data_IF_651763520466
#
_entry.id   IF_651763520466
#
_cell.length_a   1.000
_cell.length_b   1.000
_cell.length_c   1.000
_cell.angle_alpha   90.00
_cell.angle_beta   90.00
_cell.angle_gamma   90.00
#
_symmetry.space_group_name_H-M   'P 1'
#
loop_
_entity.id
_entity.type
_entity.pdbx_description
1 polymer ?
#
# COMPACT_ATOMS: atom_id res chain seq x y z
N UNK A 1 5.54 8.81 2.86
CA UNK A 1 4.21 9.03 4.43
C UNK A 1 2.85 9.71 4.29
N UNK A 2 2.96 10.02 3.24
CA UNK A 2 1.50 11.42 3.00
C UNK A 2 0.24 10.20 3.11
N UNK A 3 0.26 9.03 2.31
CA UNK A 3 -0.76 8.01 2.05
C UNK A 3 -1.17 7.26 3.66
N UNK A 4 -0.63 7.16 4.63
CA UNK A 4 -0.02 6.72 5.96
C UNK A 4 -0.98 7.73 7.04
N UNK A 5 -0.11 9.10 6.92
CA UNK A 5 -1.06 10.06 7.55
C UNK A 5 -2.24 10.97 7.19
N UNK A 6 -2.42 10.51 6.17
CA UNK A 6 -3.93 11.06 5.41
C UNK A 6 -5.22 9.67 5.88
N UNK A 7 -4.40 8.21 6.19
CA UNK A 7 -5.31 7.24 6.60
C UNK A 7 -5.69 7.85 8.23
N UNK A 8 -4.24 7.70 8.88
CA UNK A 8 -4.10 7.96 10.56
C UNK A 8 -5.71 8.35 11.00
N UNK A 9 -6.20 9.78 10.33
CA UNK A 9 -7.27 10.35 10.79
C UNK A 9 -8.56 9.67 10.91
N UNK A 10 -8.90 8.68 9.29
CA UNK A 10 -9.50 7.72 9.52
C UNK A 10 -9.50 6.56 10.35
N UNK A 11 -8.24 6.04 10.57
CA UNK A 11 -8.78 5.10 11.75
C UNK A 11 -8.80 4.84 13.10
N UNK A 12 -8.04 6.33 13.43
CA UNK A 12 -8.08 7.03 14.68
C UNK A 12 -8.88 7.75 14.88
N UNK A 13 -10.23 7.66 15.73
CA UNK A 13 -11.03 8.45 16.19
C UNK A 13 -11.07 8.86 17.18
N UNK A 14 -9.93 10.10 17.18
CA UNK A 14 -9.62 11.08 17.92
C UNK A 14 -9.82 12.56 17.78
N UNK A 15 -10.06 13.29 18.37
CA UNK A 15 -9.73 14.86 18.10
C UNK A 15 -8.38 15.12 17.83
N UNK A 16 -8.26 15.38 16.66
CA UNK A 16 -6.87 15.76 16.10
C UNK A 16 -6.99 17.55 16.17
N UNK A 17 -5.92 18.08 16.49
CA UNK A 17 -5.33 19.43 16.45
C UNK A 17 -5.86 20.10 15.08
N UNK A 18 -6.37 22.04 14.69
CA UNK A 18 -6.83 22.10 13.93
C UNK A 18 -5.36 22.32 12.92
N UNK A 19 -4.60 22.60 13.21
CA UNK A 19 -3.11 22.67 12.38
C UNK A 19 -3.04 20.93 11.78
N UNK A 20 -3.13 20.43 12.10
CA UNK A 20 -2.80 18.74 11.42
C UNK A 20 -4.11 18.73 10.58
N UNK A 21 -5.25 18.90 10.86
CA UNK A 21 -5.91 18.68 9.81
C UNK A 21 -6.28 19.77 8.49
N UNK A 22 -5.84 21.09 9.07
CA UNK A 22 -5.76 21.73 8.03
C UNK A 22 -4.96 22.10 6.75
N UNK A 23 -3.46 20.90 7.63
CA UNK A 23 -2.19 20.52 6.66
C UNK A 23 -2.92 18.94 5.82
N UNK A 24 -3.79 18.08 6.40
CA UNK A 24 -3.87 16.92 5.75
C UNK A 24 -5.26 17.36 4.91
N UNK A 25 -6.02 17.98 4.53
CA UNK A 25 -7.01 18.63 3.67
C UNK A 25 -6.06 19.01 2.42
N UNK A 26 -4.70 18.99 1.92
CA UNK A 26 -3.79 19.26 1.08
C UNK A 26 -3.48 18.14 0.48
N UNK A 27 -3.98 17.45 1.85
CA UNK A 27 -3.01 15.62 0.83
C UNK A 27 -4.06 14.65 0.83
N UNK A 28 -6.02 15.57 1.13
CA UNK A 28 -6.76 14.30 1.16
C UNK A 28 -7.26 14.03 -0.39
N UNK A 29 -6.05 14.86 -1.44
CA UNK A 29 -6.29 14.04 -2.79
C UNK A 29 -5.51 12.81 -3.01
N UNK A 30 -4.89 12.46 -1.88
CA UNK A 30 -3.67 10.94 -2.12
C UNK A 30 -4.44 10.24 -1.69
N UNK A 31 -5.64 10.00 -0.90
CA UNK A 31 -6.77 8.98 -0.14
C UNK A 31 -7.58 9.69 -0.36
N UNK A 32 -8.10 10.33 -1.42
CA UNK A 32 -9.18 10.47 -2.66
C UNK A 32 -8.97 9.58 -3.65
N UNK A 33 -9.52 7.99 -2.87
CA UNK A 33 -10.30 7.14 -3.68
C UNK A 33 -10.66 7.61 -5.16
N UNK A 34 -9.30 7.21 -6.32
CA UNK A 34 -9.72 7.83 -7.45
C UNK A 34 -11.32 7.21 -8.00
N UNK A 35 -11.93 6.77 -7.22
CA UNK A 35 -13.21 5.93 -7.31
C UNK A 35 -14.23 6.86 -6.72
N UNK A 36 -14.30 7.92 -5.85
CA UNK A 36 -14.89 9.11 -5.65
C UNK A 36 -15.11 10.23 -6.75
N UNK A 37 -14.13 10.04 -7.79
CA UNK A 37 -14.06 10.83 -9.16
C UNK A 37 -15.22 10.09 -9.79
N UNK A 38 -15.40 9.13 -9.91
CA UNK A 38 -16.33 7.76 -10.61
C UNK A 38 -17.69 7.72 -10.01
N UNK A 39 -18.00 8.30 -9.32
CA UNK A 39 -19.19 8.30 -7.93
C UNK A 39 -20.14 8.85 -8.97
N UNK A 40 -21.01 7.92 -9.42
CA UNK A 40 -22.49 7.97 -9.92
C UNK A 40 -23.23 7.64 -8.31
N UNK A 41 -23.32 8.81 -7.35
CA UNK A 41 -23.89 8.39 -6.04
C UNK A 41 -25.41 8.21 -6.24
N UNK A 42 -26.01 8.17 -7.36
CA UNK A 42 -27.07 8.55 -7.23
C UNK A 42 -28.43 7.47 -7.57
N UNK A 43 -27.87 6.39 -7.81
CA UNK A 43 -28.75 5.08 -8.70
C UNK A 43 -28.94 3.82 -7.86
N UNK A 44 -27.98 3.61 -6.81
CA UNK A 44 -27.69 2.05 -6.45
C UNK A 44 -27.39 2.30 -4.34
N UNK A 45 -28.03 1.57 -3.75
CA UNK A 45 -27.25 1.36 -2.05
C UNK A 45 -26.19 0.95 -2.22
N UNK A 46 -25.18 1.87 -1.93
CA UNK A 46 -24.20 1.79 -1.35
C UNK A 46 -23.68 0.72 0.00
N UNK A 47 -23.41 -0.39 0.43
CA UNK A 47 -22.42 -0.77 1.65
C UNK A 47 -21.05 -1.00 1.00
N UNK A 48 -20.29 -1.36 2.20
CA UNK A 48 -19.14 -1.64 2.49
C UNK A 48 -18.40 -2.54 1.18
N UNK A 49 -19.63 -3.51 1.55
CA UNK A 49 -19.42 -5.13 0.41
C UNK A 49 -19.60 -4.87 -1.01
N UNK A 50 -20.65 -3.73 -1.52
CA UNK A 50 -20.58 -3.28 -2.37
C UNK A 50 -19.36 -2.70 -3.12
N UNK A 51 -18.85 -1.81 -2.27
CA UNK A 51 -17.86 -1.09 -2.56
C UNK A 51 -16.96 -1.52 -2.50
N UNK A 52 -16.27 -2.37 -1.75
CA UNK A 52 -14.89 -3.29 -1.54
C UNK A 52 -14.86 -4.50 -3.21
N UNK A 53 -16.14 -4.77 -3.15
CA UNK A 53 -15.98 -5.62 -4.24
C UNK A 53 -15.82 -5.01 -6.05
N UNK A 54 -16.45 -3.94 -6.08
CA UNK A 54 -16.62 -3.01 -6.77
C UNK A 54 -15.14 -2.45 -7.11
N UNK A 55 -14.63 -2.11 -6.08
CA UNK A 55 -12.78 -1.63 -5.72
C UNK A 55 -12.30 -2.72 -6.26
N UNK A 56 -12.29 -3.58 -5.98
CA UNK A 56 -11.11 -4.96 -6.17
C UNK A 56 -11.28 -5.21 -7.78
N UNK A 57 -12.27 -5.40 -8.20
CA UNK A 57 -12.57 -5.39 -9.58
C UNK A 57 -12.37 -4.33 -10.57
N UNK A 58 -12.08 -3.85 -10.17
CA UNK A 58 -11.91 -1.95 -10.86
C UNK A 58 -10.44 -1.84 -11.17
N UNK A 59 -9.63 -2.58 -9.86
CA UNK A 59 -8.24 -2.66 -9.73
C UNK A 59 -7.95 -3.78 -10.66
N UNK A 60 -8.42 -4.63 -10.58
CA UNK A 60 -7.84 -5.72 -11.46
C UNK A 60 -8.41 -5.69 -12.93
N UNK A 61 -9.19 -4.86 -13.21
CA UNK A 61 -9.49 -4.33 -14.65
C UNK A 61 -8.54 -3.32 -15.25
N UNK A 62 -7.80 -2.62 -14.35
CA UNK A 62 -7.35 -1.51 -14.60
C UNK A 62 -5.91 -1.86 -14.82
N UNK A 63 -5.61 -3.23 -14.04
CA UNK A 63 -3.99 -3.76 -14.29
C UNK A 63 -4.26 -4.14 -15.57
N UNK A 64 -5.43 -4.82 -15.38
CA UNK A 64 -5.42 -6.24 -16.81
C UNK A 64 -5.76 -5.28 -18.26
N UNK A 65 -6.27 -3.77 -18.41
CA UNK A 65 -6.47 -2.96 -18.90
C UNK A 65 -4.91 -2.31 -19.74
N UNK A 66 -4.50 -2.21 -19.15
CA UNK A 66 -2.79 -1.39 -18.86
C UNK A 66 -2.06 -2.38 -19.43
N UNK A 67 -1.87 -3.89 -18.47
CA UNK A 67 -0.91 -4.94 -19.56
C UNK A 67 -1.72 -5.17 -20.66
N UNK A 68 -2.77 -5.12 -21.09
CA UNK A 68 -3.37 -5.46 -22.74
C UNK A 68 -3.29 -4.18 -23.36
N UNK A 69 -3.26 -2.81 -22.91
CA UNK A 69 -2.40 -1.62 -23.94
C UNK A 69 -1.11 -1.56 -23.92
N UNK A 70 -0.27 -2.29 -23.38
CA UNK A 70 0.91 -2.13 -23.48
C UNK A 70 1.76 -3.11 -24.58
N UNK A 71 0.47 -4.86 -24.12
CA UNK A 71 0.76 -6.04 -25.00
C UNK A 71 0.44 -5.33 -26.71
N UNK A 72 -0.27 -4.44 -26.80
CA UNK A 72 -1.12 -4.26 -27.91
C UNK A 72 0.11 -2.79 -28.26
N UNK A 73 0.66 -2.17 -27.89
CA UNK A 73 1.31 -1.08 -27.97
C UNK A 73 2.82 -1.51 -28.36
N UNK A 74 3.22 -2.84 -27.75
CA UNK A 74 4.42 -3.34 -28.20
C UNK A 74 4.28 -4.49 -29.79
N UNK A 75 2.74 -4.88 -29.76
CA UNK A 75 2.76 -5.97 -31.22
C UNK A 75 2.82 -4.57 -32.35
N UNK A 76 2.38 -3.43 -32.14
CA UNK A 76 1.94 -2.44 -33.21
C UNK A 76 3.10 -1.51 -33.51
N UNK A 77 4.07 -1.53 -32.39
CA UNK A 77 5.58 -1.21 -32.74
C UNK A 77 6.62 -2.10 -33.53
N UNK A 78 7.00 -1.76 -34.53
CA UNK A 78 8.35 -2.60 -35.16
C UNK A 78 9.57 -2.20 -34.96
N UNK A 79 10.16 -1.18 -34.33
CA UNK A 79 11.48 -1.03 -33.84
C UNK A 79 11.07 -1.38 -32.42
N UNK A 80 12.42 -2.18 -32.75
CA UNK A 80 12.99 -3.05 -31.17
C UNK A 80 13.18 -1.77 -29.78
N UNK A 81 13.82 -0.72 -30.52
CA UNK A 81 13.95 0.43 -29.20
C UNK A 81 13.02 0.68 -28.60
N UNK A 82 12.07 1.26 -29.45
CA UNK A 82 10.53 1.89 -29.01
C UNK A 82 9.82 0.75 -28.63
N UNK A 83 10.19 -0.41 -28.91
CA UNK A 83 9.19 -1.42 -28.06
C UNK A 83 9.62 -1.92 -26.45
N UNK A 84 10.97 -1.73 -26.72
CA UNK A 84 11.88 -1.87 -25.54
C UNK A 84 11.43 -0.90 -24.38
N UNK A 85 11.54 0.51 -24.16
CA UNK A 85 10.68 1.66 -24.09
C UNK A 85 9.36 1.64 -23.45
N UNK A 86 8.37 1.53 -24.12
CA UNK A 86 7.20 0.94 -23.84
C UNK A 86 6.84 0.02 -22.78
N UNK A 87 7.56 -1.44 -23.07
CA UNK A 87 7.40 -2.14 -22.12
C UNK A 87 7.97 -2.05 -20.93
N UNK A 88 8.88 -1.34 -20.78
CA UNK A 88 9.53 -1.00 -19.50
C UNK A 88 8.61 0.29 -18.78
N UNK A 89 8.64 1.40 -19.46
CA UNK A 89 7.51 1.95 -19.17
C UNK A 89 5.83 1.84 -18.87
N UNK A 90 5.81 0.67 -19.01
CA UNK A 90 4.50 0.30 -19.09
C UNK A 90 4.18 -0.33 -17.92
N UNK A 91 5.32 -1.62 -17.80
CA UNK A 91 5.48 -2.21 -16.74
C UNK A 91 5.97 -1.76 -15.18
N UNK A 92 6.43 -0.69 -15.45
CA UNK A 92 6.86 0.17 -14.40
C UNK A 92 5.56 0.93 -13.77
N UNK A 93 4.59 1.68 -14.41
CA UNK A 93 3.37 2.25 -14.37
C UNK A 93 2.29 1.17 -13.88
N UNK A 94 2.63 0.07 -14.17
CA UNK A 94 1.53 -1.25 -13.41
C UNK A 94 1.93 -1.58 -12.22
N UNK A 95 3.03 -1.66 -12.16
CA UNK A 95 3.73 -1.80 -10.43
C UNK A 95 3.63 -0.68 -9.54
N UNK A 96 3.69 0.75 -9.99
CA UNK A 96 3.48 2.10 -9.63
C UNK A 96 2.11 1.70 -8.81
N UNK A 97 0.99 1.58 -10.62
CA UNK A 97 -0.34 1.33 -9.65
C UNK A 97 -0.84 0.42 -8.83
N UNK A 98 -0.11 -0.89 -8.78
CA UNK A 98 -0.51 -1.86 -7.44
C UNK A 98 0.03 -1.27 -6.14
N UNK A 99 1.44 -0.93 -6.59
CA UNK A 99 1.88 -0.01 -5.02
C UNK A 99 0.94 0.99 -4.24
N UNK A 100 0.55 2.25 -5.23
CA UNK A 100 -0.63 3.08 -5.10
C UNK A 100 -1.64 2.63 -4.69
N UNK A 101 -2.19 1.58 -5.29
CA UNK A 101 -3.48 1.00 -5.06
C UNK A 101 -3.21 0.08 -3.35
N UNK A 102 -2.35 -0.29 -3.30
CA UNK A 102 -2.36 -1.68 -2.04
C UNK A 102 -2.64 -0.74 -0.87
N UNK A 103 -2.29 0.11 -0.35
CA UNK A 103 -2.76 0.67 1.16
C UNK A 103 -4.52 1.02 1.49
N UNK A 104 -4.96 2.08 0.17
CA UNK A 104 -6.31 2.53 0.42
C UNK A 104 -7.53 0.87 0.45
N UNK A 105 -7.01 -0.11 -0.37
CA UNK A 105 -7.71 -1.30 -0.75
C UNK A 105 -7.15 -2.14 0.53
N UNK A 106 -6.17 -2.33 0.89
CA UNK A 106 -5.96 -3.20 2.36
C UNK A 106 -6.61 -2.23 3.59
N UNK A 107 -6.47 -1.26 3.37
CA UNK A 107 -7.19 -0.85 4.88
C UNK A 107 -9.09 -1.20 4.83
N UNK A 108 -9.55 -0.60 3.65
CA UNK A 108 -11.53 -1.35 3.10
C UNK A 108 -11.21 -2.64 3.36
N UNK A 109 -10.30 -3.59 3.60
CA UNK A 109 -10.45 -5.07 3.35
C UNK A 109 -10.49 -5.30 4.89
N UNK A 110 -9.69 -4.72 5.74
CA UNK A 110 -9.54 -4.72 7.10
C UNK A 110 -11.10 -4.15 8.00
N UNK A 111 -11.59 -3.55 6.96
CA UNK A 111 -12.83 -2.66 7.70
C UNK A 111 -13.98 -3.75 7.81
N UNK A 112 -13.83 -4.94 7.01
CA UNK A 112 -15.19 -5.55 6.56
C UNK A 112 -14.96 -7.06 8.06
N UNK A 113 -14.23 -7.04 8.82
CA UNK A 113 -14.30 -8.09 10.06
C UNK A 113 -14.91 -6.84 11.18
N UNK A 114 -14.56 -6.00 11.69
CA UNK A 114 -14.84 -5.70 13.09
C UNK A 114 -16.26 -5.11 12.84
N UNK A 115 -17.24 -6.27 13.54
CA UNK A 115 -18.46 -5.44 14.42
C UNK A 115 -18.16 -4.90 16.26
N UNK A 116 -19.41 -4.38 15.90
CA UNK A 116 -19.97 -3.47 17.35
C UNK A 116 -21.10 -4.10 17.22
N UNK A 117 -21.50 -4.14 18.55
CA UNK A 117 -22.70 -4.60 19.61
C UNK A 117 -23.33 -3.50 20.35
N UNK A 118 -24.74 -3.31 19.87
CA UNK A 118 -25.33 -2.13 20.40
C UNK A 118 -25.92 -2.77 21.80
N UNK A 119 -26.57 -1.77 23.20
CA UNK A 119 -27.16 -2.34 24.22
C UNK A 119 -28.82 -3.09 24.08
N UNK A 120 -28.97 -2.65 22.62
CA UNK A 120 -30.50 -3.93 22.43
C UNK A 120 -29.90 -5.54 21.83
N UNK A 121 -28.57 -5.65 21.74
CA UNK A 121 -28.16 -6.77 21.12
C UNK A 121 -27.56 -7.17 19.60
N UNK A 122 -28.18 -6.17 19.23
CA UNK A 122 -27.94 -6.45 17.72
C UNK A 122 -26.40 -5.73 17.05
N UNK A 123 -26.05 -6.76 16.81
CA UNK A 123 -24.31 -7.00 16.39
C UNK A 123 -24.40 -5.96 14.68
N UNK A 124 -23.61 -5.28 14.41
CA UNK A 124 -23.71 -4.58 13.22
C UNK A 124 -21.98 -4.41 12.54
N UNK A 125 -21.84 -4.82 11.57
CA UNK A 125 -20.77 -3.96 11.20
C UNK A 125 -20.10 -2.36 11.27
N UNK A 126 -18.98 -2.63 12.19
CA UNK A 126 -18.36 -1.38 12.39
C UNK A 126 -18.17 0.05 11.73
N UNK A 127 -17.90 -0.60 10.40
CA UNK A 127 -17.35 0.32 9.51
C UNK A 127 -18.67 0.60 8.18
N UNK A 128 -19.79 0.35 8.36
CA UNK A 128 -21.03 -0.07 8.29
C UNK A 128 -22.43 -0.41 8.75
N UNK A 129 -22.86 0.38 9.59
CA UNK A 129 -23.98 0.06 10.67
C UNK A 129 -25.29 -0.70 9.48
N UNK A 130 -25.55 -0.48 8.26
CA UNK A 130 -26.69 -1.01 7.44
C UNK A 130 -26.06 -2.47 7.21
N UNK A 131 -25.26 -2.85 7.75
CA UNK A 131 -24.69 -4.67 7.66
C UNK A 131 -24.99 -5.21 8.63
N UNK A 132 -26.31 -6.25 9.06
CA UNK A 132 -26.00 -6.94 10.36
C UNK A 132 -24.90 -8.08 9.97
N UNK A 133 -23.93 -8.63 11.39
CA UNK A 133 -22.85 -9.06 11.32
C UNK A 133 -23.48 -10.84 11.96
N UNK A 134 -24.55 -11.12 11.95
CA UNK A 134 -25.52 -12.24 12.50
C UNK A 134 -26.58 -12.66 10.95
N UNK A 135 -26.56 -12.05 10.46
CA UNK A 135 -26.97 -12.19 8.71
C UNK A 135 -26.43 -13.50 8.27
N UNK A 136 -27.05 -14.36 7.39
CA UNK A 136 -26.55 -15.78 6.61
C UNK A 136 -25.55 -15.28 5.73
N UNK A 137 -25.58 -14.35 5.21
CA UNK A 137 -24.45 -14.18 4.38
C UNK A 137 -23.14 -13.74 4.62
N UNK A 138 -22.92 -13.50 5.75
CA UNK A 138 -21.60 -12.66 6.79
C UNK A 138 -20.59 -13.75 6.20
N UNK A 139 -20.93 -15.08 6.61
CA UNK A 139 -19.60 -16.26 6.27
C UNK A 139 -19.16 -15.57 4.96
N UNK A 140 -19.74 -15.98 4.06
CA UNK A 140 -18.82 -15.24 2.82
C UNK A 140 -18.24 -14.07 2.28
N UNK A 141 -18.59 -13.22 3.10
CA UNK A 141 -18.06 -11.86 3.63
C UNK A 141 -16.97 -11.72 3.63
N UNK A 142 -16.79 -12.55 4.47
CA UNK A 142 -15.51 -13.01 6.28
C UNK A 142 -14.74 -13.52 5.34
N UNK A 143 -15.07 -14.80 4.21
CA UNK A 143 -13.97 -15.41 3.38
C UNK A 143 -13.46 -14.66 2.04
N UNK A 144 -14.28 -14.04 1.39
CA UNK A 144 -13.78 -13.17 0.70
C UNK A 144 -13.17 -11.88 0.80
N UNK A 145 -13.30 -11.48 2.26
CA UNK A 145 -12.40 -10.36 2.68
C UNK A 145 -11.12 -11.28 3.18
N UNK A 146 -10.73 -12.92 3.59
CA UNK A 146 -9.60 -13.23 4.17
C UNK A 146 -8.61 -13.41 2.90
N UNK A 147 -9.43 -13.60 1.74
CA UNK A 147 -8.75 -14.17 0.56
C UNK A 147 -8.47 -12.58 0.07
N UNK A 148 -9.02 -11.62 0.07
CA UNK A 148 -8.33 -10.28 -0.51
C UNK A 148 -7.30 -9.63 0.60
N UNK A 149 -7.24 -10.43 1.70
CA UNK A 149 -5.99 -9.69 2.68
C UNK A 149 -4.41 -10.68 2.45
N UNK A 150 -4.76 -11.83 2.03
CA UNK A 150 -3.94 -12.79 1.06
C UNK A 150 -3.80 -12.00 -0.12
N UNK A 151 -4.54 -11.57 -0.90
CA UNK A 151 -4.04 -11.66 -2.24
C UNK A 151 -3.58 -9.74 -2.14
N UNK A 152 -4.27 -9.28 -1.37
CA UNK A 152 -3.99 -7.18 -1.66
C UNK A 152 -2.58 -7.44 -0.60
N UNK A 153 -2.86 -7.70 0.60
CA UNK A 153 -1.92 -7.47 2.00
C UNK A 153 -0.81 -8.04 1.98
N UNK A 154 -1.07 -9.06 1.68
CA UNK A 154 0.19 -10.23 1.78
C UNK A 154 1.13 -10.36 0.36
N UNK A 155 0.05 -10.53 -0.51
CA UNK A 155 0.53 -10.85 -1.69
C UNK A 155 1.37 -10.17 -2.97
N UNK A 156 0.97 -8.54 -2.89
CA UNK A 156 1.73 -7.70 -3.20
C UNK A 156 2.96 -7.79 -2.55
N UNK A 157 3.06 -7.43 -1.26
CA UNK A 157 4.73 -7.41 -0.98
C UNK A 157 5.26 -8.36 -1.22
N UNK A 158 4.73 -9.86 -1.04
CA UNK A 158 5.80 -11.06 -1.49
C UNK A 158 5.96 -10.88 -2.97
N UNK A 159 5.22 -10.37 -4.05
CA UNK A 159 5.36 -10.28 -5.29
C UNK A 159 6.51 -9.56 -5.49
N UNK A 160 6.56 -8.45 -4.84
CA UNK A 160 7.82 -7.46 -4.59
C UNK A 160 9.10 -7.67 -4.41
N UNK A 161 9.15 -8.79 -3.50
CA UNK A 161 9.87 -9.04 -2.79
C UNK A 161 10.36 -10.56 -3.96
N UNK A 162 9.34 -11.01 -4.26
CA UNK A 162 10.26 -11.59 -4.79
C UNK A 162 10.64 -11.28 -6.31
N UNK A 163 10.45 -10.68 -7.23
CA UNK A 163 10.79 -9.30 -8.12
C UNK A 163 12.57 -9.18 -8.11
N UNK A 164 12.49 -8.23 -6.77
CA UNK A 164 13.81 -7.98 -6.62
C UNK A 164 14.70 -9.34 -6.18
N UNK A 165 14.11 -10.20 -5.13
CA UNK A 165 14.79 -11.59 -4.83
C UNK A 165 15.94 -12.01 -6.07
N UNK A 166 14.57 -12.61 -7.22
CA UNK A 166 15.02 -13.31 -8.29
C UNK A 166 16.61 -12.16 -9.36
N UNK A 167 16.33 -11.06 -8.66
CA UNK A 167 17.57 -10.43 -9.55
C UNK A 167 18.64 -10.04 -8.30
N UNK A 168 18.38 -10.50 -7.07
CA UNK A 168 19.07 -9.68 -5.97
C UNK A 168 20.29 -9.65 -6.53
N UNK A 169 21.19 -10.49 -7.39
CA UNK A 169 22.51 -10.11 -7.99
C UNK A 169 23.10 -8.84 -8.73
N UNK A 170 21.92 -8.70 -8.92
CA UNK A 170 21.87 -6.72 -9.95
C UNK A 170 21.54 -6.09 -9.08
N UNK A 171 20.69 -6.08 -8.21
CA UNK A 171 19.74 -5.37 -7.46
C UNK A 171 20.90 -4.16 -5.68
N UNK A 172 21.63 -5.91 -5.60
CA UNK A 172 23.09 -5.82 -4.42
C UNK A 172 24.17 -6.01 -5.16
N UNK A 173 24.66 -5.24 -5.58
CA UNK A 173 26.22 -5.56 -6.61
C UNK A 173 27.22 -5.76 -5.43
N UNK A 174 28.25 -6.51 -5.71
CA UNK A 174 29.16 -6.01 -4.51
C UNK A 174 30.07 -4.83 -5.17
N UNK A 175 30.47 -4.32 -3.70
CA UNK A 175 31.32 -2.84 -3.73
C UNK A 175 32.65 -2.82 -4.41
N UNK A 176 32.56 -1.71 -5.39
CA UNK A 176 34.06 -1.67 -5.82
C UNK A 176 35.31 -1.39 -4.91
N UNK A 177 36.50 -1.84 -5.02
CA UNK A 177 37.34 -1.85 -4.13
C UNK A 177 37.71 0.28 -3.99
N UNK A 178 37.73 0.86 -2.78
CA UNK A 178 37.18 2.19 -2.56
C UNK A 178 36.45 2.85 -2.95
N UNK A 179 35.01 2.26 -3.37
CA UNK A 179 33.18 2.86 -3.35
C UNK A 179 32.92 2.66 -1.73
N UNK A 180 32.48 4.18 -1.41
CA UNK A 180 31.27 4.04 -0.35
C UNK A 180 29.83 3.29 -0.86
N UNK A 181 29.14 2.89 0.17
CA UNK A 181 28.10 2.24 0.18
C UNK A 181 27.19 3.55 -0.54
N UNK A 182 27.25 4.50 -0.13
CA UNK A 182 26.30 5.34 -1.32
C UNK A 182 26.58 5.73 -2.63
N UNK A 183 28.14 5.54 -2.70
CA UNK A 183 28.23 5.18 -4.52
C UNK A 183 28.03 3.78 -5.08
N UNK A 184 27.73 3.25 -4.61
CA UNK A 184 27.17 1.82 -4.54
C UNK A 184 26.03 1.58 -5.04
N UNK A 185 25.03 2.41 -4.42
CA UNK A 185 23.59 2.50 -4.36
C UNK A 185 23.05 3.72 -5.27
N UNK A 186 24.18 4.49 -5.82
CA UNK A 186 24.06 5.58 -6.86
C UNK A 186 23.99 4.83 -8.08
N UNK A 187 25.33 3.92 -8.22
CA UNK A 187 25.65 3.36 -9.55
C UNK A 187 24.50 1.86 -9.56
N UNK A 188 23.81 1.52 -8.89
CA UNK A 188 22.63 0.27 -8.96
C UNK A 188 21.94 1.57 -9.11
N UNK A 189 21.36 2.28 -9.12
CA UNK A 189 20.29 3.08 -9.49
C UNK A 189 20.28 3.59 -11.03
N UNK A 190 21.49 3.64 -11.23
CA UNK A 190 21.85 4.06 -12.69
C UNK A 190 21.48 3.13 -13.98
N UNK A 191 21.27 2.00 -13.28
CA UNK A 191 21.12 0.75 -14.28
C UNK A 191 20.08 0.83 -14.77
N UNK A 192 20.00 0.32 -16.25
CA UNK A 192 18.65 0.21 -16.78
C UNK A 192 17.97 -0.56 -16.69
N UNK A 193 18.25 -1.49 -16.36
CA UNK A 193 17.92 -3.15 -16.03
C UNK A 193 16.93 -3.01 -14.77
N UNK A 194 17.26 -1.99 -14.15
CA UNK A 194 16.65 -1.59 -12.33
C UNK A 194 15.46 -1.05 -12.71
N UNK A 195 15.24 -0.31 -13.81
CA UNK A 195 14.44 1.43 -13.84
C UNK A 195 12.88 0.96 -13.74
N UNK A 196 12.98 -0.20 -13.97
CA UNK A 196 11.53 -0.35 -13.48
C UNK A 196 10.94 -0.71 -11.80
N UNK A 197 11.70 -1.14 -11.42
CA UNK A 197 11.87 -1.50 -9.90
C UNK A 197 12.43 -0.55 -9.35
N UNK A 198 12.52 0.71 -9.61
CA UNK A 198 13.49 1.86 -8.93
C UNK A 198 12.83 2.25 -7.53
N UNK A 199 11.75 2.40 -7.48
CA UNK A 199 10.59 2.89 -6.62
C UNK A 199 10.83 1.92 -5.62
N UNK A 200 11.29 0.58 -5.39
CA UNK A 200 11.48 -0.17 -4.47
C UNK A 200 12.53 -0.52 -3.98
N UNK A 201 13.51 0.19 -4.26
CA UNK A 201 14.40 -0.09 -3.96
C UNK A 201 15.70 1.30 -4.04
N UNK A 202 15.45 2.42 -4.63
CA UNK A 202 16.48 3.69 -4.94
C UNK A 202 16.79 4.22 -3.80
N UNK A 203 15.90 4.57 -2.74
CA UNK A 203 16.28 5.31 -1.48
C UNK A 203 16.83 4.30 -0.51
N UNK A 204 17.06 3.25 -1.04
CA UNK A 204 17.47 2.54 0.29
C UNK A 204 19.29 1.53 0.10
N UNK A 205 20.24 1.42 0.86
CA UNK A 205 21.01 0.77 0.20
C UNK A 205 21.16 -0.35 -0.35
N UNK A 206 22.43 -0.87 -0.80
CA UNK A 206 22.27 -2.29 -2.13
C UNK A 206 21.88 -2.86 -0.83
N UNK A 207 22.16 -3.12 0.15
CA UNK A 207 22.28 -4.15 0.89
C UNK A 207 20.97 -4.30 1.78
N UNK A 208 20.42 -3.29 1.80
CA UNK A 208 18.44 -2.99 2.47
C UNK A 208 17.76 -3.08 1.32
N UNK A 209 17.83 -3.74 -0.14
CA UNK A 209 16.92 -3.72 -0.84
C UNK A 209 15.53 -4.35 -0.91
N UNK A 210 15.59 -5.16 0.38
CA UNK A 210 13.94 -5.54 0.86
C UNK A 210 13.05 -4.88 1.32
N UNK A 211 14.29 -3.30 1.96
CA UNK A 211 13.45 -2.53 3.62
C UNK A 211 11.87 -2.16 2.66
N UNK A 212 11.49 -1.72 1.43
CA UNK A 212 10.41 -1.37 1.07
C UNK A 212 9.30 -2.46 1.33
N UNK A 213 9.33 -3.32 1.13
CA UNK A 213 8.49 -4.11 1.55
C UNK A 213 7.84 -4.84 3.15
N UNK A 214 9.35 -4.00 3.56
CA UNK A 214 8.57 -3.98 5.17
C UNK A 214 7.86 -2.94 5.44
N UNK A 215 8.25 -1.86 5.10
CA UNK A 215 7.98 -0.34 4.92
C UNK A 215 6.19 -0.27 4.26
N UNK A 216 6.09 -1.91 3.63
CA UNK A 216 4.33 -1.69 2.94
C UNK A 216 4.00 -2.67 3.92
N UNK A 217 4.30 -3.93 4.55
CA UNK A 217 3.94 -4.51 5.71
C UNK A 217 3.32 -3.48 7.07
N UNK A 218 4.45 -2.70 7.68
CA UNK A 218 4.28 -1.60 8.82
C UNK A 218 3.04 -0.38 8.15
N UNK A 219 2.98 -0.52 6.79
CA UNK A 219 2.02 0.52 6.42
C UNK A 219 0.54 0.00 7.07
N UNK A 220 0.06 -1.23 6.20
CA UNK A 220 -1.10 -2.14 6.67
C UNK A 220 -0.86 -2.48 8.18
N UNK A 221 0.01 -2.54 8.68
CA UNK A 221 -0.46 -3.31 10.29
C UNK A 221 -0.49 -1.53 11.27
N UNK A 222 -0.38 -0.70 10.53
CA UNK A 222 -0.84 0.65 11.63
C UNK A 222 -2.37 1.20 10.89
N UNK A 223 -2.39 0.47 9.27
CA UNK A 223 -3.68 1.58 9.16
C UNK A 223 -4.91 0.20 8.88
N UNK A 224 -4.80 -0.47 8.54
CA UNK A 224 -5.63 -2.02 8.62
C UNK A 224 -5.78 -2.43 9.96
N UNK A 225 -4.57 -3.17 10.29
CA UNK A 225 -4.53 -4.58 11.62
C UNK A 225 -5.50 -3.79 12.85
N UNK A 226 -4.79 -2.29 12.71
CA UNK A 226 -5.08 -1.85 14.16
C UNK A 226 -6.90 -1.72 14.26
N UNK A 227 -7.48 -1.73 13.37
CA UNK A 227 -8.80 -1.29 13.30
C UNK A 227 -9.86 -3.13 13.86
N UNK A 228 -8.94 -4.01 14.24
CA UNK A 228 -9.68 -4.57 15.65
C UNK A 228 -10.01 -4.32 16.88
N UNK A 229 -9.54 -3.49 17.23
CA UNK A 229 -9.40 -2.54 18.15
C UNK A 229 -10.43 -1.83 18.52
N UNK A 230 -11.17 -1.21 19.17
CA UNK A 230 -12.08 -0.30 19.67
C UNK A 230 -11.83 0.88 19.35
N UNK A 231 -12.08 1.78 18.13
CA UNK A 231 -11.98 2.90 17.58
C UNK A 231 -11.38 3.97 19.06
N UNK A 232 -10.39 5.08 19.25
CA UNK A 232 -10.80 5.53 19.93
C UNK A 232 -10.00 5.08 21.40
N UNK A 233 -9.74 3.54 21.52
CA UNK A 233 -9.80 3.29 22.90
C UNK A 233 -8.00 3.54 23.03
N UNK A 234 -7.58 3.55 24.72
CA UNK A 234 -6.32 4.07 24.56
C UNK A 234 -5.51 2.55 24.30
N UNK A 235 -6.33 1.27 24.39
CA UNK A 235 -5.50 0.35 23.85
C UNK A 235 -5.03 0.13 22.17
N UNK A 236 -5.64 0.72 21.69
CA UNK A 236 -5.43 1.12 19.83
C UNK A 236 -4.47 1.98 20.00
N UNK A 237 -4.71 3.25 20.24
CA UNK A 237 -3.69 4.41 20.26
C UNK A 237 -2.64 3.60 20.64
N UNK A 238 -2.54 3.07 22.17
CA UNK A 238 -0.76 2.47 22.39
C UNK A 238 -0.56 1.58 21.42
N UNK A 239 -1.18 0.95 21.24
CA UNK A 239 -0.33 -0.62 20.10
C UNK A 239 0.05 0.30 18.88
N UNK A 240 -0.59 1.29 18.21
CA UNK A 240 0.07 2.18 17.09
C UNK A 240 1.07 2.86 17.76
N UNK A 241 1.24 3.49 18.20
CA UNK A 241 2.24 4.21 19.33
C UNK A 241 3.50 3.17 19.17
N UNK A 242 3.18 1.81 19.81
CA UNK A 242 4.16 0.88 20.25
C UNK A 242 5.07 0.10 18.64
N UNK A 243 4.06 -0.14 17.35
CA UNK A 243 4.43 -0.63 16.44
C UNK A 243 5.50 0.82 16.14
N UNK A 244 4.83 2.63 15.64
CA UNK A 244 6.01 3.19 15.40
C UNK A 244 7.23 3.80 15.82
N UNK A 245 6.92 3.26 17.52
CA UNK A 245 8.98 3.07 18.57
C UNK A 245 9.50 1.94 18.08
N UNK A 246 9.07 0.61 17.35
CA UNK A 246 9.60 -0.58 17.01
C UNK A 246 10.05 -0.42 15.77
N UNK A 247 9.52 0.64 15.08
CA UNK A 247 9.62 0.99 13.44
C UNK A 247 10.63 1.64 13.74
N UNK A 248 10.92 3.21 13.82
CA UNK A 248 11.68 4.46 14.20
C UNK A 248 13.37 3.62 15.07
N UNK A 249 13.10 2.86 15.81
CA UNK A 249 13.70 1.88 16.57
C UNK A 249 14.44 1.30 15.92
N UNK A 250 13.89 0.71 14.94
CA UNK A 250 14.10 -0.23 13.73
C UNK A 250 15.04 0.34 12.96
N UNK A 251 14.51 1.18 12.22
CA UNK A 251 15.39 2.05 10.92
C UNK A 251 16.29 2.37 12.17
N UNK A 252 16.69 3.11 12.58
CA UNK A 252 17.71 4.07 13.14
C UNK A 252 18.94 2.75 13.83
N UNK A 253 18.59 1.68 14.35
CA UNK A 253 19.31 0.16 13.84
C UNK A 253 19.96 -0.23 12.30
N UNK A 254 19.23 -0.37 11.66
CA UNK A 254 19.58 -0.43 10.30
C UNK A 254 19.92 0.50 9.12
N UNK A 255 19.80 1.62 9.47
CA UNK A 255 19.99 2.69 8.96
C UNK A 255 19.96 2.39 7.57
N UNK A 256 18.92 2.09 7.02
CA UNK A 256 18.70 1.49 5.44
C UNK A 256 18.80 2.82 4.49
N UNK A 257 18.89 3.87 4.80
CA UNK A 257 18.76 4.91 3.30
C UNK A 257 20.02 5.04 2.98
N UNK A 258 20.34 5.47 1.72
CA UNK A 258 21.78 5.81 1.21
C UNK A 258 22.17 7.21 1.57
N UNK A 259 21.09 7.81 1.57
CA UNK A 259 21.52 8.81 1.65
C UNK A 259 21.41 9.56 3.75
N UNK A 260 22.73 9.52 4.28
CA UNK A 260 22.76 9.55 5.65
C UNK A 260 21.75 10.65 6.44
N UNK A 261 21.57 12.07 5.44
CA UNK A 261 20.05 12.99 6.10
C UNK A 261 18.86 12.51 6.09
N UNK A 262 18.50 11.31 5.13
CA UNK A 262 17.53 10.97 5.63
C UNK A 262 17.79 10.09 6.29
N UNK A 263 18.23 9.09 6.76
CA UNK A 263 18.86 8.41 7.85
C UNK A 263 18.48 9.11 9.36
N UNK A 264 18.87 10.65 9.32
CA UNK A 264 18.42 11.04 10.39
C UNK A 264 17.27 11.63 10.60
N UNK A 265 16.60 11.87 10.05
CA UNK A 265 14.86 12.05 10.04
C UNK A 265 13.67 10.81 9.92
N UNK A 266 14.29 10.07 9.61
CA UNK A 266 13.20 8.42 9.42
C UNK A 266 12.76 8.06 10.89
#
# INVERSE_FOLDING_TARGET
>A
MAQVLTSYTRTLDVPWPDNFQSWLSVWEFINADVLRLLSTGCAIERNLYTELSGTVVLSFLAVAVGAAAVAVATRLVGDEARRAKIKDAGVTALLLLAFLIYAPISQKIFAVFPCVTFEDGSRVLRADYSIDCDADNRSAWVLFGVVCVVAFSVGIPACFFGLLYVRRDVVNPAPRKGETPQQTAMRRNADPRLTRFEFLFAAFECRYWWFECVELLRKVLLTGFIVFWEPGSVTQVAAGIFVCILAVVGTAFVSPYYNVSDDAVA
#
